data_IF_343945495576
#
_entry.id   IF_343945495576
#
_cell.length_a   1.000
_cell.length_b   1.000
_cell.length_c   1.000
_cell.angle_alpha   90.00
_cell.angle_beta   90.00
_cell.angle_gamma   90.00
#
_symmetry.space_group_name_H-M   'P 1'
#
loop_
_entity.id
_entity.type
_entity.pdbx_description
1 polymer ?
#
# COMPACT_ATOMS: atom_id res chain seq x y z
N UNK A 1 11.07 -15.84 -0.58
CA UNK A 1 9.75 -15.17 0.18
C UNK A 1 10.54 -14.39 0.82
N UNK A 2 10.71 -12.69 0.58
CA UNK A 2 10.85 -11.60 1.11
C UNK A 2 10.90 -11.16 2.28
N UNK A 3 9.79 -11.58 3.08
CA UNK A 3 9.93 -11.35 4.35
C UNK A 3 9.14 -12.79 5.55
N UNK A 4 9.96 -12.72 6.58
CA UNK A 4 9.27 -14.12 7.34
C UNK A 4 8.27 -14.08 8.03
N UNK A 5 6.90 -15.17 7.71
CA UNK A 5 6.13 -15.75 8.48
C UNK A 5 6.40 -15.72 10.05
N UNK A 6 5.07 -15.33 10.65
CA UNK A 6 5.32 -15.09 12.04
C UNK A 6 4.58 -15.80 12.76
N UNK A 7 4.23 -16.68 13.13
CA UNK A 7 3.35 -17.95 12.92
C UNK A 7 2.34 -17.56 13.71
N UNK A 8 2.87 -17.95 15.06
CA UNK A 8 2.12 -16.68 16.51
C UNK A 8 1.49 -15.75 16.42
N UNK A 9 2.11 -14.81 15.63
CA UNK A 9 1.72 -13.01 15.80
C UNK A 9 0.56 -13.17 14.20
N UNK A 10 0.89 -13.90 13.18
CA UNK A 10 -0.23 -14.09 12.27
C UNK A 10 -1.49 -14.91 12.52
N UNK A 11 -1.26 -15.64 13.30
CA UNK A 11 -2.45 -16.31 13.95
C UNK A 11 -3.68 -15.40 14.44
N UNK A 12 -2.97 -14.43 15.74
CA UNK A 12 -3.53 -13.32 16.18
C UNK A 12 -4.20 -12.50 15.14
N UNK A 13 -3.27 -12.17 13.93
CA UNK A 13 -4.00 -11.12 12.99
C UNK A 13 -4.47 -11.69 11.83
N UNK A 14 -5.03 -13.31 12.03
CA UNK A 14 -6.10 -13.88 11.20
C UNK A 14 -7.61 -14.11 11.99
N UNK A 15 -7.42 -14.19 13.67
CA UNK A 15 -8.16 -14.59 14.35
C UNK A 15 -9.01 -12.95 14.06
N UNK A 16 -8.10 -12.03 14.21
CA UNK A 16 -8.75 -10.62 14.28
C UNK A 16 -9.47 -10.01 12.88
N UNK A 17 -9.01 -10.79 12.25
CA UNK A 17 -9.36 -10.33 10.69
C UNK A 17 -11.11 -11.10 10.49
N UNK A 18 -11.13 -12.37 11.00
CA UNK A 18 -12.32 -13.10 11.03
C UNK A 18 -12.95 -12.26 12.06
N UNK A 19 -13.30 -12.11 13.12
CA UNK A 19 -13.63 -11.94 14.31
C UNK A 19 -14.19 -10.50 13.72
N UNK A 20 -14.07 -9.56 12.77
CA UNK A 20 -13.84 -8.45 12.46
C UNK A 20 -14.89 -8.30 11.10
N UNK A 21 -14.71 -9.64 10.05
CA UNK A 21 -15.42 -9.66 9.21
C UNK A 21 -16.81 -10.20 9.74
N UNK A 22 -16.56 -10.97 11.04
CA UNK A 22 -18.36 -11.71 11.25
C UNK A 22 -18.76 -10.63 11.91
N UNK A 23 -18.09 -9.27 13.00
CA UNK A 23 -19.39 -8.27 13.32
C UNK A 23 -19.66 -7.49 12.15
N UNK A 24 -19.02 -7.25 10.43
CA UNK A 24 -19.38 -6.69 9.15
C UNK A 24 -20.71 -7.26 8.75
N UNK A 25 -21.24 -8.58 9.34
CA UNK A 25 -22.03 -9.62 8.59
C UNK A 25 -21.92 -10.16 7.67
N UNK A 26 -20.66 -10.50 7.44
CA UNK A 26 -20.04 -11.57 6.21
C UNK A 26 -19.72 -12.89 6.47
N UNK A 27 -20.42 -13.73 5.99
CA UNK A 27 -20.35 -15.21 6.25
C UNK A 27 -19.14 -15.65 6.02
N UNK A 28 -18.45 -16.12 7.44
CA UNK A 28 -17.11 -16.70 7.87
C UNK A 28 -17.09 -17.86 7.21
N UNK A 29 -18.06 -18.97 7.39
CA UNK A 29 -18.14 -20.25 7.51
C UNK A 29 -18.06 -20.59 6.07
N UNK A 30 -18.13 -22.13 5.99
CA UNK A 30 -18.65 -22.90 4.67
C UNK A 30 -19.96 -23.55 4.83
N UNK A 31 -20.02 -23.24 5.66
CA UNK A 31 -21.30 -24.18 6.44
C UNK A 31 -22.63 -23.04 5.70
N UNK A 32 -23.55 -24.29 5.39
CA UNK A 32 -24.81 -23.67 4.45
C UNK A 32 -25.90 -23.51 6.19
N UNK A 33 -26.00 -24.40 7.03
CA UNK A 33 -26.77 -24.25 8.20
C UNK A 33 -26.25 -23.16 9.11
N UNK A 34 -27.08 -22.27 9.43
CA UNK A 34 -27.19 -21.50 10.46
C UNK A 34 -26.67 -21.65 12.04
N UNK A 35 -27.40 -23.13 12.10
CA UNK A 35 -26.89 -23.48 13.58
C UNK A 35 -25.38 -24.02 13.75
N UNK A 36 -24.55 -24.13 12.41
CA UNK A 36 -23.39 -25.00 12.20
C UNK A 36 -22.66 -24.00 12.46
N UNK A 37 -23.23 -22.93 11.54
CA UNK A 37 -21.90 -21.78 11.16
C UNK A 37 -21.85 -20.94 12.42
N UNK A 38 -23.12 -20.57 13.41
CA UNK A 38 -23.11 -20.38 14.77
C UNK A 38 -22.53 -21.04 15.59
N UNK A 39 -22.59 -22.06 15.90
CA UNK A 39 -21.67 -22.82 16.33
C UNK A 39 -20.12 -22.61 16.19
N UNK A 40 -20.08 -22.59 15.00
CA UNK A 40 -18.30 -22.34 14.52
C UNK A 40 -17.66 -21.34 14.53
N UNK A 41 -18.43 -19.94 15.24
CA UNK A 41 -18.47 -19.28 15.14
C UNK A 41 -17.96 -18.52 16.80
N UNK A 42 -19.01 -19.22 17.49
CA UNK A 42 -18.70 -19.43 19.35
C UNK A 42 -17.31 -19.90 19.61
N UNK A 43 -17.09 -21.54 18.78
CA UNK A 43 -15.33 -22.20 18.97
C UNK A 43 -14.15 -21.07 18.51
N UNK A 44 -14.55 -20.48 17.67
CA UNK A 44 -13.87 -19.09 17.20
C UNK A 44 -13.76 -18.18 18.03
N UNK A 45 -14.54 -17.71 18.75
CA UNK A 45 -14.51 -16.44 19.77
C UNK A 45 -13.67 -17.21 21.28
N UNK A 46 -14.01 -18.48 21.60
CA UNK A 46 -13.29 -19.18 22.77
C UNK A 46 -11.45 -19.13 22.05
N UNK A 47 -10.93 -19.40 21.76
CA UNK A 47 -9.73 -19.60 20.91
C UNK A 47 -8.70 -18.32 20.60
N UNK A 48 -9.35 -17.15 21.14
CA UNK A 48 -8.54 -16.30 20.97
C UNK A 48 -7.14 -15.66 21.13
N UNK A 49 -6.81 -16.64 22.24
CA UNK A 49 -4.92 -16.85 22.65
C UNK A 49 -4.48 -18.14 22.13
N UNK A 50 -5.31 -18.81 21.12
CA UNK A 50 -4.49 -20.45 20.92
C UNK A 50 -4.48 -20.16 19.53
N UNK A 51 -3.00 -20.17 19.16
CA UNK A 51 -2.54 -19.76 17.66
C UNK A 51 -2.50 -21.36 16.77
N UNK A 52 -2.61 -22.35 17.30
CA UNK A 52 -2.61 -23.71 16.53
C UNK A 52 -4.02 -23.55 16.19
N UNK A 53 -5.02 -24.07 17.27
CA UNK A 53 -6.35 -24.14 17.18
C UNK A 53 -7.28 -22.67 16.43
N UNK A 54 -6.57 -21.78 15.93
CA UNK A 54 -6.96 -20.99 15.04
C UNK A 54 -6.83 -21.38 13.66
N UNK A 55 -5.74 -21.67 13.27
CA UNK A 55 -4.68 -22.25 12.01
C UNK A 55 -6.00 -23.87 11.81
N UNK A 56 -6.00 -24.15 12.78
CA UNK A 56 -7.34 -26.12 12.97
C UNK A 56 -8.27 -25.39 12.78
N UNK A 57 -8.98 -24.05 13.14
CA UNK A 57 -10.17 -23.67 12.92
C UNK A 57 -10.41 -23.47 11.06
N UNK A 58 -9.23 -22.71 10.68
CA UNK A 58 -8.97 -21.68 9.10
C UNK A 58 -9.27 -23.06 8.42
N UNK A 59 -8.71 -24.07 8.96
CA UNK A 59 -8.76 -25.09 8.03
C UNK A 59 -9.97 -26.29 7.65
N UNK A 60 -10.48 -26.14 8.79
CA UNK A 60 -11.89 -26.69 8.64
C UNK A 60 -13.27 -26.16 8.50
N UNK A 61 -13.53 -25.05 8.80
CA UNK A 61 -14.85 -24.34 8.84
C UNK A 61 -14.68 -22.91 8.23
N UNK A 62 -13.69 -22.92 7.31
CA UNK A 62 -13.76 -21.09 6.83
C UNK A 62 -14.08 -21.52 5.60
N UNK A 63 -14.76 -20.16 4.88
CA UNK A 63 -15.61 -20.19 3.63
C UNK A 63 -14.46 -19.70 2.78
N UNK A 64 -14.31 -20.52 1.45
CA UNK A 64 -13.21 -20.66 0.45
C UNK A 64 -13.34 -19.22 -0.07
N UNK A 65 -14.10 -18.17 -0.42
CA UNK A 65 -14.16 -17.18 -0.88
C UNK A 65 -12.92 -15.98 -0.33
N UNK A 66 -13.59 -16.63 1.45
CA UNK A 66 -12.90 -15.55 2.57
C UNK A 66 -11.54 -16.16 2.31
N UNK A 67 -11.21 -17.60 2.58
CA UNK A 67 -9.51 -17.75 2.55
C UNK A 67 -8.72 -17.21 1.62
N UNK A 68 -9.06 -16.67 0.31
CA UNK A 68 -8.48 -16.00 -0.72
C UNK A 68 -8.30 -14.47 0.09
N UNK A 69 -9.00 -13.81 0.21
CA UNK A 69 -8.90 -12.39 0.90
C UNK A 69 -8.28 -12.59 2.49
N UNK A 70 -8.54 -13.07 3.14
CA UNK A 70 -7.62 -13.52 4.27
C UNK A 70 -5.84 -13.56 4.02
N UNK A 71 -5.53 -14.53 3.15
CA UNK A 71 -4.20 -14.66 3.02
C UNK A 71 -3.64 -13.70 2.00
N UNK A 72 -4.09 -12.78 0.97
CA UNK A 72 -3.94 -11.68 0.69
C UNK A 72 -4.06 -10.49 2.04
N UNK A 73 -4.99 -9.98 2.65
CA UNK A 73 -5.15 -9.18 3.80
C UNK A 73 -3.59 -9.44 4.96
N UNK A 74 -3.27 -10.91 5.40
CA UNK A 74 -2.34 -11.00 5.93
C UNK A 74 -0.96 -10.64 5.61
N UNK A 75 -1.30 -11.06 3.78
CA UNK A 75 -0.17 -10.71 3.48
C UNK A 75 0.65 -9.38 3.26
N UNK A 76 -0.65 -8.50 3.15
CA UNK A 76 -0.21 -6.87 3.11
C UNK A 76 0.08 -6.52 4.62
N UNK A 77 -0.62 -7.05 5.64
CA UNK A 77 -0.17 -6.67 6.96
C UNK A 77 1.12 -7.11 7.41
N UNK A 78 1.44 -8.55 6.92
CA UNK A 78 2.97 -8.77 7.23
C UNK A 78 3.75 -7.80 6.04
N UNK A 79 3.66 -7.40 5.39
CA UNK A 79 4.67 -6.58 4.44
C UNK A 79 4.16 -4.76 5.11
N UNK A 80 3.49 -4.50 5.99
CA UNK A 80 3.40 -3.34 6.45
C UNK A 80 3.95 -3.09 7.75
N UNK A 81 4.09 -4.53 8.42
CA UNK A 81 4.58 -4.43 9.94
C UNK A 81 6.42 -4.80 9.32
N UNK A 82 7.12 -5.14 8.58
CA UNK A 82 8.26 -5.50 8.37
C UNK A 82 8.51 -3.73 7.79
N UNK A 83 7.94 -3.23 7.17
CA UNK A 83 8.16 -1.89 6.56
C UNK A 83 7.64 -0.56 7.46
N UNK A 84 7.69 -0.89 8.51
CA UNK A 84 7.19 0.07 9.81
C UNK A 84 8.40 0.07 10.18
N UNK A 85 9.24 -0.98 10.05
CA UNK A 85 10.64 -0.79 10.84
C UNK A 85 11.86 0.05 10.62
N UNK A 86 11.67 0.21 9.20
CA UNK A 86 12.42 1.14 8.59
C UNK A 86 11.77 2.25 7.83
N UNK A 87 12.25 3.78 8.07
CA UNK A 87 11.53 4.98 7.28
C UNK A 87 11.59 4.58 6.37
N UNK A 88 12.90 4.63 5.53
CA UNK A 88 12.63 4.60 3.86
C UNK A 88 12.11 3.40 3.49
N UNK A 89 11.10 2.10 4.16
CA UNK A 89 10.38 1.43 3.49
C UNK A 89 9.02 2.01 4.11
N UNK A 90 8.30 2.68 4.82
CA UNK A 90 7.48 3.34 5.22
C UNK A 90 6.73 3.83 3.81
N UNK A 91 5.39 3.79 3.79
CA UNK A 91 4.56 4.63 2.88
C UNK A 91 3.87 5.05 3.21
N UNK A 92 3.27 6.62 2.95
CA UNK A 92 2.66 7.41 3.48
C UNK A 92 1.03 7.70 2.29
N UNK A 93 -0.19 7.47 3.27
CA UNK A 93 -0.96 7.61 2.36
C UNK A 93 -1.57 9.16 1.81
N UNK A 94 -1.74 9.71 0.84
CA UNK A 94 -1.78 11.19 0.52
C UNK A 94 -3.35 11.18 -0.17
N UNK A 95 -3.70 12.26 -0.49
CA UNK A 95 -4.98 12.54 -0.80
C UNK A 95 -4.73 13.55 -1.60
N UNK A 96 -4.75 13.30 -3.01
CA UNK A 96 -5.09 14.31 -4.05
C UNK A 96 -6.11 14.97 -5.02
N UNK A 97 -6.16 15.59 -5.34
CA UNK A 97 -7.21 15.99 -6.23
C UNK A 97 -7.97 15.61 -7.58
N UNK A 98 -8.88 15.04 -7.81
CA UNK A 98 -9.10 14.11 -8.90
C UNK A 98 -8.11 14.51 -10.35
N UNK A 99 -8.42 15.74 -10.78
CA UNK A 99 -7.47 15.68 -12.02
C UNK A 99 -5.89 15.84 -11.29
N UNK A 100 -5.63 16.32 -10.74
CA UNK A 100 -3.88 16.09 -9.99
C UNK A 100 -3.57 14.22 -10.41
N UNK A 101 -4.16 13.50 -9.63
CA UNK A 101 -4.06 12.15 -9.32
C UNK A 101 -4.17 11.94 -11.09
N UNK A 102 -5.45 11.93 -11.91
CA UNK A 102 -5.32 11.61 -13.24
C UNK A 102 -3.97 12.01 -14.28
N UNK A 103 -3.84 12.82 -14.34
CA UNK A 103 -2.52 13.71 -15.07
C UNK A 103 -1.05 12.69 -14.55
N UNK A 104 -1.25 12.70 -13.12
CA UNK A 104 0.20 11.99 -12.83
C UNK A 104 -0.09 10.74 -12.73
N UNK A 105 -1.52 9.90 -13.02
CA UNK A 105 -1.61 8.90 -13.01
C UNK A 105 -1.18 8.25 -14.87
N UNK A 106 -1.83 9.18 -15.11
CA UNK A 106 -0.96 9.02 -16.93
C UNK A 106 -0.56 9.14 -17.13
N UNK A 107 0.92 10.16 -16.49
CA UNK A 107 2.10 10.18 -17.07
C UNK A 107 3.13 8.62 -16.53
N UNK A 108 2.38 8.58 -15.71
CA UNK A 108 3.00 6.86 -14.71
C UNK A 108 3.16 5.91 -15.77
N UNK A 109 1.58 5.91 -16.54
CA UNK A 109 1.56 5.02 -17.53
C UNK A 109 2.41 5.40 -18.78
N UNK A 110 2.72 6.41 -18.83
CA UNK A 110 3.56 6.93 -20.07
C UNK A 110 5.12 6.68 -19.93
N UNK A 111 5.59 6.23 -18.66
CA UNK A 111 7.00 6.14 -18.16
C UNK A 111 7.13 4.82 -18.05
N UNK A 112 5.58 4.02 -18.04
CA UNK A 112 5.80 2.25 -17.21
C UNK A 112 6.62 2.58 -15.91
N UNK A 113 6.28 3.71 -15.07
CA UNK A 113 6.91 3.83 -13.72
C UNK A 113 5.98 4.00 -12.35
N UNK A 114 6.07 3.23 -11.71
CA UNK A 114 5.39 4.13 -10.24
C UNK A 114 5.19 5.10 -10.05
N UNK A 115 3.67 5.57 -9.50
CA UNK A 115 3.14 6.95 -9.26
C UNK A 115 4.99 7.47 -8.02
N UNK A 116 5.31 7.15 -7.58
CA UNK A 116 6.45 7.67 -6.27
C UNK A 116 7.92 8.10 -7.48
N UNK A 117 7.90 6.94 -8.72
CA UNK A 117 8.85 7.17 -9.20
C UNK A 117 9.16 8.39 -10.24
N UNK A 118 7.63 8.43 -10.42
CA UNK A 118 6.85 9.33 -11.70
C UNK A 118 7.21 10.75 -10.70
N UNK A 119 6.82 10.78 -9.69
CA UNK A 119 7.28 11.92 -9.10
C UNK A 119 8.76 12.42 -9.15
N UNK A 120 9.63 11.75 -8.20
CA UNK A 120 11.26 11.69 -8.24
C UNK A 120 11.70 12.38 -9.49
N UNK A 121 11.08 11.61 -10.99
CA UNK A 121 11.65 11.90 -12.36
C UNK A 121 10.87 13.46 -12.70
N UNK A 122 10.16 13.79 -12.63
CA UNK A 122 9.58 14.95 -12.46
C UNK A 122 9.86 16.23 -11.46
N UNK A 123 10.43 15.99 -10.44
CA UNK A 123 11.16 16.69 -9.98
C UNK A 123 12.41 16.83 -10.27
N UNK A 124 13.32 16.04 -10.57
CA UNK A 124 14.49 16.02 -11.02
C UNK A 124 14.81 16.79 -12.41
N UNK A 125 13.40 16.76 -13.23
CA UNK A 125 13.13 17.58 -14.48
C UNK A 125 13.14 18.54 -14.22
N UNK A 126 12.69 19.14 -13.65
CA UNK A 126 11.68 20.16 -13.22
C UNK A 126 13.17 21.37 -12.60
N UNK A 127 14.09 20.36 -11.83
CA UNK A 127 15.16 21.09 -11.30
C UNK A 127 15.98 22.02 -12.33
N UNK A 128 16.43 20.22 -13.59
CA UNK A 128 17.02 20.66 -14.32
C UNK A 128 16.56 21.87 -15.58
N UNK A 129 15.93 21.84 -15.88
CA UNK A 129 14.67 22.84 -16.39
C UNK A 129 15.05 24.64 -15.71
N UNK A 130 15.36 24.19 -14.47
CA UNK A 130 14.89 25.66 -13.85
C UNK A 130 16.81 26.23 -13.71
N UNK A 131 17.64 25.23 -13.57
CA UNK A 131 19.19 25.34 -13.92
C UNK A 131 19.24 25.84 -15.05
N UNK A 132 19.06 25.01 -16.01
CA UNK A 132 19.15 25.70 -17.52
C UNK A 132 18.55 26.86 -17.79
N UNK A 133 17.55 26.88 -17.45
CA UNK A 133 16.93 28.46 -18.08
C UNK A 133 17.82 29.54 -17.16
N UNK A 134 18.37 29.35 -16.06
CA UNK A 134 18.99 30.45 -15.28
C UNK A 134 20.28 30.55 -16.28
N UNK A 135 21.04 29.37 -16.29
CA UNK A 135 22.50 28.99 -17.64
C UNK A 135 22.13 30.47 -18.50
N UNK A 136 21.17 29.95 -18.93
CA UNK A 136 20.61 30.89 -20.34
C UNK A 136 20.43 31.89 -20.36
N UNK A 137 19.57 32.46 -19.37
CA UNK A 137 19.66 34.14 -18.54
C UNK A 137 20.99 34.20 -18.79
N UNK A 138 22.11 33.97 -17.36
CA UNK A 138 23.11 34.26 -17.55
C UNK A 138 24.32 34.52 -18.81
N UNK A 139 24.22 33.41 -19.41
CA UNK A 139 24.62 33.79 -20.64
C UNK A 139 24.13 34.73 -21.59
N UNK A 140 22.86 35.08 -21.72
CA UNK A 140 22.22 36.23 -22.15
C UNK A 140 22.44 37.68 -21.70
N UNK A 141 22.76 37.82 -20.31
CA UNK A 141 23.42 38.93 -19.74
C UNK A 141 24.72 39.12 -20.13
N UNK A 142 26.03 38.34 -20.18
CA UNK A 142 27.00 37.85 -20.35
C UNK A 142 27.14 38.30 -21.82
N UNK A 143 26.53 38.09 -22.51
CA UNK A 143 26.28 38.73 -24.06
C UNK A 143 25.95 40.30 -24.13
N UNK A 144 24.83 40.36 -23.46
CA UNK A 144 24.18 41.77 -23.19
C UNK A 144 25.71 42.42 -22.90
N UNK A 145 26.18 42.06 -22.07
CA UNK A 145 27.51 43.36 -21.15
C UNK A 145 28.43 42.87 -21.93
N UNK A 146 28.85 41.97 -22.97
CA UNK A 146 30.14 42.07 -23.73
C UNK A 146 30.12 42.96 -25.41
N UNK A 147 28.71 43.42 -25.81
CA UNK A 147 27.75 43.61 -26.72
C UNK A 147 28.14 45.06 -26.31
N UNK A 148 28.30 45.76 -25.42
CA UNK A 148 27.46 46.63 -25.53
C UNK A 148 26.66 47.34 -26.04
N UNK A 149 24.97 46.71 -25.83
CA UNK A 149 23.95 46.91 -26.49
C UNK A 149 23.59 47.95 -25.35
N UNK A 150 23.67 48.89 -25.40
CA UNK A 150 23.12 49.99 -24.63
C UNK A 150 21.71 50.34 -25.14
N UNK A 151 20.86 49.65 -24.78
CA UNK A 151 19.38 50.14 -25.67
C UNK A 151 19.05 51.68 -25.51
N UNK A 152 19.72 52.45 -26.35
CA UNK A 152 18.70 53.51 -26.97
C UNK A 152 17.29 53.09 -27.70
#
# INVERSE_FOLDING_TARGET
MKYQQLENLEAGWKWKYLVKKWKEGDAITCHIDTSEAEAAVQDLLAIEHEPTKVIKWIDKHMSPDLDKKLKQAIRAKRKRHFNAEQVHTRKKSIDLDYRVWEKLAEKSRELDCTLSDTIEYLLSESNKTEQASKKVLDIKNDLHDLLDIDLE
#
